data_IF_682567356546
#
_entry.id   IF_682567356546
#
_cell.length_a   1.000
_cell.length_b   1.000
_cell.length_c   1.000
_cell.angle_alpha   90.00
_cell.angle_beta   90.00
_cell.angle_gamma   90.00
#
_symmetry.space_group_name_H-M   'P 1'
#
loop_
_entity.id
_entity.type
_entity.pdbx_description
1 polymer ?
#
# COMPACT_ATOMS: atom_id res chain seq x y z
N UNK A 1 -9.69 -13.77 8.33
CA UNK A 1 -10.48 -12.42 8.27
C UNK A 1 -9.28 -11.77 7.52
N UNK A 2 -9.89 -10.54 7.06
CA UNK A 2 -9.12 -10.00 5.96
C UNK A 2 -8.79 -8.29 6.81
N UNK A 3 -7.93 -8.26 6.71
CA UNK A 3 -7.41 -6.58 7.15
C UNK A 3 -6.53 -6.00 5.86
N UNK A 4 -7.52 -4.87 5.40
CA UNK A 4 -6.61 -3.98 4.39
C UNK A 4 -6.11 -2.76 4.96
N UNK A 5 -4.87 -2.68 4.96
CA UNK A 5 -4.11 -1.40 5.72
C UNK A 5 -3.88 -0.65 4.73
N UNK A 6 -4.10 0.61 4.95
CA UNK A 6 -3.98 2.00 3.88
C UNK A 6 -3.32 3.09 5.04
N UNK A 7 -1.73 3.47 3.82
CA UNK A 7 -0.98 4.61 3.92
C UNK A 7 -1.28 5.38 3.27
N UNK A 8 -1.67 6.64 3.62
CA UNK A 8 -1.57 8.34 2.63
C UNK A 8 -1.59 9.21 3.76
N UNK A 9 -1.47 10.20 2.82
CA UNK A 9 -1.40 11.58 3.49
C UNK A 9 0.39 12.38 4.51
N UNK A 10 1.02 11.75 4.43
CA UNK A 10 1.95 12.24 4.92
C UNK A 10 3.33 11.21 4.06
N UNK A 11 3.50 10.04 3.79
CA UNK A 11 4.44 9.30 2.63
C UNK A 11 3.67 8.84 1.70
N UNK A 12 4.87 8.37 0.07
CA UNK A 12 4.26 7.34 -0.60
C UNK A 12 3.25 6.44 -0.03
N UNK A 13 2.30 6.91 -0.89
CA UNK A 13 1.18 5.86 -0.59
C UNK A 13 1.11 4.58 -0.69
N UNK A 14 0.55 3.76 0.25
CA UNK A 14 0.60 2.18 0.13
C UNK A 14 -0.44 1.05 0.20
N UNK A 15 -0.68 -0.25 -0.01
CA UNK A 15 -1.75 -0.71 0.98
C UNK A 15 -0.81 -2.30 1.11
N UNK A 16 -1.70 -2.67 2.26
CA UNK A 16 -0.77 -4.10 2.51
C UNK A 16 -2.66 -4.90 2.80
N UNK A 17 -2.35 -6.52 2.60
CA UNK A 17 -3.38 -7.17 2.50
C UNK A 17 -2.74 -8.13 3.56
N UNK A 18 -3.86 -8.44 4.71
CA UNK A 18 -3.45 -9.18 5.40
C UNK A 18 -4.50 -10.59 5.41
N UNK A 19 -4.52 -11.80 5.63
CA UNK A 19 -5.53 -12.55 5.64
C UNK A 19 -5.02 -13.77 7.15
N UNK A 20 -5.76 -13.71 8.09
CA UNK A 20 -5.76 -14.17 9.49
C UNK A 20 -4.55 -13.71 10.26
N UNK A 21 -4.13 -12.23 9.96
CA UNK A 21 -2.29 -12.54 10.13
C UNK A 21 -1.13 -12.31 9.76
N UNK A 22 -1.34 -12.75 8.31
CA UNK A 22 -0.60 -13.54 7.66
C UNK A 22 -0.48 -12.57 6.55
N UNK A 23 0.56 -11.71 6.07
CA UNK A 23 0.53 -11.13 4.74
C UNK A 23 0.54 -11.41 3.77
N UNK A 24 -0.27 -11.30 2.77
CA UNK A 24 -0.58 -12.04 1.56
C UNK A 24 -0.19 -10.90 0.09
N UNK A 25 -0.17 -9.38 0.06
CA UNK A 25 -0.12 -8.60 -0.61
C UNK A 25 0.46 -7.38 -0.25
N UNK A 26 1.43 -6.57 -0.38
CA UNK A 26 1.50 -5.19 -0.02
C UNK A 26 1.94 -4.18 -1.50
N UNK A 27 1.75 -3.28 -1.77
CA UNK A 27 2.13 -2.58 -2.84
C UNK A 27 2.39 -0.58 -2.68
N UNK A 28 3.36 -0.33 -2.84
CA UNK A 28 3.18 1.18 -3.51
C UNK A 28 2.60 1.86 -4.83
N UNK A 29 2.06 3.28 -4.34
CA UNK A 29 1.26 3.42 -5.60
C UNK A 29 1.98 3.69 -6.86
N UNK A 30 3.60 4.27 -6.66
CA UNK A 30 3.99 4.16 -7.52
C UNK A 30 4.83 3.56 -8.63
N UNK A 31 4.70 2.02 -7.90
CA UNK A 31 4.60 0.90 -8.95
C UNK A 31 3.61 0.60 -9.91
N UNK A 32 2.11 1.45 -9.77
CA UNK A 32 1.42 1.13 -10.34
C UNK A 32 1.71 2.73 -11.31
N UNK A 33 2.20 3.65 -11.14
CA UNK A 33 1.70 5.20 -11.43
C UNK A 33 3.00 5.02 -12.28
N UNK A 34 4.21 4.56 -12.26
CA UNK A 34 5.34 4.51 -12.43
C UNK A 34 6.26 5.80 -12.18
N UNK A 35 5.45 7.03 -11.31
CA UNK A 35 6.09 8.33 -10.95
C UNK A 35 6.40 8.06 -9.44
N UNK A 36 7.83 8.38 -9.80
CA UNK A 36 8.64 8.09 -8.24
C UNK A 36 8.40 9.26 -7.31
N UNK A 37 8.07 8.80 -5.76
CA UNK A 37 7.54 9.71 -4.91
C UNK A 37 6.49 10.50 -5.21
N UNK A 38 5.68 9.90 -5.55
CA UNK A 38 3.97 10.04 -6.17
C UNK A 38 3.39 10.97 -4.88
N UNK A 39 3.53 12.65 -4.84
CA UNK A 39 3.23 13.18 -3.77
C UNK A 39 2.27 13.42 -3.65
N UNK A 40 0.82 12.90 -4.42
CA UNK A 40 -0.55 12.99 -4.11
C UNK A 40 -0.89 13.35 -3.26
#
# INVERSE_FOLDING_TARGET
MHVLGISCHYHDAAAALLRDGVLIAAAQEERFTRRKHDAA
#
